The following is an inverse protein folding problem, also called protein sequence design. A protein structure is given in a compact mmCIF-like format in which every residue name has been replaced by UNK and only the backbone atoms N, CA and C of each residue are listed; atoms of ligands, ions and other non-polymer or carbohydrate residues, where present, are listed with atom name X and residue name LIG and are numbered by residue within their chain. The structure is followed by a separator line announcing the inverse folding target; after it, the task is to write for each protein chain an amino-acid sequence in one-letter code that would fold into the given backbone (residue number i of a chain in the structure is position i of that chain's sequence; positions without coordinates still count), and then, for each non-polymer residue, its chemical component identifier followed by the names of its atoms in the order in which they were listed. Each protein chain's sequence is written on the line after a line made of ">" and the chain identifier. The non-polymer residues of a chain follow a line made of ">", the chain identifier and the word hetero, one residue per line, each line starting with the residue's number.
data_IF_423623397946
#
_entry.id   IF_423623397946
#
_cell.length_a   1.000
_cell.length_b   1.000
_cell.length_c   1.000
_cell.angle_alpha   90.00
_cell.angle_beta   90.00
_cell.angle_gamma   90.00
#
_symmetry.space_group_name_H-M   'P 1'
#
loop_
_entity.id
_entity.type
_entity.pdbx_description
1 polymer ?
#
# COMPACT_ATOMS: atom_id res chain seq x y z
N UNK A 1 0.92 -13.31 5.30
CA UNK A 1 1.56 -12.41 6.17
C UNK A 1 1.02 -10.84 6.30
N UNK A 2 0.22 -9.87 7.16
CA UNK A 2 -0.10 -8.74 7.16
C UNK A 2 0.27 -7.81 7.52
N UNK A 3 0.72 -6.81 7.06
CA UNK A 3 1.82 -5.09 6.74
C UNK A 3 0.69 -4.15 7.51
N UNK A 4 1.23 -2.98 8.00
CA UNK A 4 0.44 -1.99 8.41
C UNK A 4 1.61 -1.12 6.90
N UNK A 5 0.25 -0.20 6.42
CA UNK A 5 0.83 0.40 5.32
C UNK A 5 0.49 2.03 5.65
N UNK A 6 1.08 3.45 5.81
CA UNK A 6 0.86 4.38 5.74
C UNK A 6 1.08 4.91 4.29
N UNK A 7 0.08 5.18 3.69
CA UNK A 7 0.19 6.00 2.26
C UNK A 7 -0.18 7.32 2.75
N UNK A 8 0.64 7.97 0.99
CA UNK A 8 0.66 9.42 1.45
C UNK A 8 0.40 9.33 -0.16
N UNK A 9 -1.28 10.36 -0.72
CA UNK A 9 -1.57 10.09 -1.75
C UNK A 9 -0.67 10.93 -2.34
N UNK A 10 -1.30 11.66 -3.72
CA UNK A 10 -0.97 12.44 -4.69
C UNK A 10 0.93 12.94 -4.65
N UNK A 11 1.40 11.56 -4.78
CA UNK A 11 2.69 11.91 -4.57
C UNK A 11 3.08 11.46 -6.45
N UNK A 12 4.31 12.32 -6.88
CA UNK A 12 4.66 12.42 -7.82
C UNK A 12 4.81 10.79 -8.61
N UNK A 13 5.25 10.25 -7.90
CA UNK A 13 5.14 8.66 -7.86
C UNK A 13 4.71 7.47 -6.94
N UNK A 14 4.97 6.46 -7.26
CA UNK A 14 4.68 5.71 -6.05
C UNK A 14 5.96 4.87 -5.99
N UNK A 15 6.84 5.09 -4.35
CA UNK A 15 7.86 4.68 -4.27
C UNK A 15 7.67 4.04 -2.45
N UNK A 16 8.16 3.64 -1.97
CA UNK A 16 8.90 3.78 -0.66
C UNK A 16 9.39 4.11 0.15
N UNK A 17 8.61 4.62 1.13
CA UNK A 17 8.98 5.82 1.75
C UNK A 17 9.97 5.82 3.52
N UNK A 18 9.91 5.01 3.46
CA UNK A 18 10.65 4.97 4.97
C UNK A 18 9.75 3.71 5.83
N UNK A 19 10.21 3.37 7.11
CA UNK A 19 9.45 2.35 8.21
C UNK A 19 9.64 3.25 9.31
N UNK A 20 8.40 3.58 9.82
CA UNK A 20 8.31 3.64 11.39
C UNK A 20 8.83 2.67 12.41
N UNK A 21 9.10 2.96 13.18
CA UNK A 21 9.45 2.44 14.29
C UNK A 21 8.72 0.72 15.04
N UNK A 22 7.04 0.91 14.36
CA UNK A 22 6.18 0.23 14.79
C UNK A 22 6.64 -0.75 13.62
N UNK A 23 7.16 -1.13 12.84
CA UNK A 23 6.97 -1.68 11.77
C UNK A 23 6.49 -1.34 10.67
N UNK A 24 5.04 -0.46 11.01
CA UNK A 24 4.72 0.55 10.00
C UNK A 24 5.47 1.13 8.39
N UNK A 25 5.17 0.36 7.38
CA UNK A 25 5.66 0.80 6.36
C UNK A 25 5.18 2.26 5.47
N UNK A 26 5.81 3.84 5.22
CA UNK A 26 5.26 4.31 4.46
C UNK A 26 5.63 4.24 2.65
N UNK A 27 4.79 4.14 2.06
CA UNK A 27 4.68 4.57 0.87
C UNK A 27 3.84 5.22 0.11
N UNK A 28 4.64 6.25 -0.70
CA UNK A 28 4.26 7.52 -1.66
C UNK A 28 3.36 6.81 -2.96
N UNK A 29 2.01 7.09 -3.12
CA UNK A 29 1.48 6.45 -4.21
C UNK A 29 0.89 7.84 -5.30
N UNK A 30 0.98 7.62 -6.62
CA UNK A 30 1.17 8.40 -7.71
C UNK A 30 -0.29 8.47 -7.99
N UNK A 31 -1.52 7.86 -6.54
CA UNK A 31 -2.87 8.53 -7.94
C UNK A 31 -3.80 9.40 -6.45
N UNK A 32 -4.74 9.38 -6.82
CA UNK A 32 -5.79 10.27 -6.38
C UNK A 32 -6.52 9.32 -5.69
N UNK A 33 -6.77 10.20 -4.15
CA UNK A 33 -6.97 9.06 -3.25
C UNK A 33 -8.68 8.71 -3.14
N UNK A 34 -9.29 8.47 -4.29
CA UNK A 34 -10.83 8.41 -5.04
C UNK A 34 -10.63 6.99 -5.55
N UNK A 35 -12.06 6.14 -5.32
CA UNK A 35 -12.41 5.10 -6.19
C UNK A 35 -11.86 4.10 -6.23
N UNK A 36 -11.03 3.85 -5.01
CA UNK A 36 -9.81 2.66 -5.01
C UNK A 36 -8.84 2.81 -6.07
N UNK A 37 -8.42 3.88 -6.68
CA UNK A 37 -7.70 3.96 -7.73
C UNK A 37 -6.15 3.75 -6.72
N UNK A 38 -6.20 4.40 -5.21
CA UNK A 38 -5.28 4.76 -4.54
C UNK A 38 -4.50 3.22 -4.35
N UNK A 39 -5.71 2.34 -3.80
CA UNK A 39 -5.58 0.96 -3.26
C UNK A 39 -4.78 0.09 -4.32
N UNK A 40 -5.49 0.43 -5.49
CA UNK A 40 -5.12 -0.54 -6.56
C UNK A 40 -3.43 -0.56 -7.04
N UNK A 41 -3.29 1.52 -7.01
CA UNK A 41 -1.86 1.33 -6.92
C UNK A 41 -0.98 0.83 -6.22
N UNK A 42 -1.27 1.15 -4.62
CA UNK A 42 -0.39 0.53 -3.90
C UNK A 42 -0.56 -1.21 -3.61
N UNK A 43 -1.16 -1.74 -4.10
CA UNK A 43 -1.54 -3.33 -4.19
C UNK A 43 -0.58 -3.24 -5.48
N UNK A 44 -0.31 -2.91 -6.33
CA UNK A 44 0.19 -3.15 -7.41
C UNK A 44 2.14 -2.94 -7.48
N UNK A 45 2.02 -2.14 -6.46
CA UNK A 45 3.28 -1.43 -6.33
C UNK A 45 4.08 -2.84 -4.62
N UNK A 46 3.06 -3.47 -3.81
CA UNK A 46 3.25 -3.88 -2.98
C UNK A 46 3.88 -5.45 -3.51
N UNK A 47 2.85 -5.52 -4.45
CA UNK A 47 3.00 -7.18 -5.46
C UNK A 47 4.46 -7.05 -5.80
N UNK A 48 5.05 -5.99 -6.56
CA UNK A 48 6.11 -5.69 -7.19
C UNK A 48 7.05 -6.08 -5.75
N UNK A 49 7.21 -5.54 -4.99
CA UNK A 49 7.96 -5.34 -3.88
C UNK A 49 8.31 -6.53 -3.54
N UNK A 50 7.23 -7.36 -2.69
CA UNK A 50 7.24 -8.40 -2.56
C UNK A 50 7.73 -9.63 -3.33
N UNK A 51 7.61 -9.53 -4.23
CA UNK A 51 6.92 -10.30 -5.24
C UNK A 51 6.85 -11.99 -5.41
N UNK A 52 5.43 -11.28 -5.45
CA UNK A 52 4.19 -12.06 -5.55
C UNK A 52 3.02 -11.45 -6.99
N UNK A 53 2.23 -11.85 -6.78
CA UNK A 53 1.20 -12.13 -8.06
C UNK A 53 0.50 -10.95 -7.53
N UNK A 54 -0.51 -9.60 -8.35
CA UNK A 54 -1.34 -9.21 -7.92
C UNK A 54 -2.64 -9.36 -6.97
N UNK A 55 -3.22 -10.67 -7.39
CA UNK A 55 -3.81 -11.03 -6.35
C UNK A 55 -3.96 -11.76 -4.87
N UNK A 56 -2.60 -12.09 -4.60
CA UNK A 56 -1.91 -12.07 -3.96
C UNK A 56 -1.65 -10.86 -2.41
N UNK A 57 -2.48 -9.64 -3.05
CA UNK A 57 -1.91 -8.55 -1.95
C UNK A 57 -3.67 -7.69 -1.96
N UNK A 58 -4.04 -7.73 -1.10
CA UNK A 58 -5.35 -7.19 -0.92
C UNK A 58 -5.47 -6.11 0.72
N UNK A 59 -6.13 -5.20 0.26
CA UNK A 59 -6.55 -4.24 1.63
C UNK A 59 -7.51 -4.81 2.55
N UNK A 60 -6.89 -5.21 3.44
CA UNK A 60 -8.36 -5.53 4.63
C UNK A 60 -8.67 -4.90 5.21
N UNK A 61 -8.52 -3.94 5.78
CA UNK A 61 -8.82 -2.77 7.04
C UNK A 61 -8.71 -1.58 6.01
N UNK A 62 -9.33 -0.24 6.31
CA UNK A 62 -8.68 1.19 6.23
C UNK A 62 -9.08 1.14 4.66
N UNK A 63 -9.80 1.05 3.93
CA UNK A 63 -10.14 1.05 2.73
C UNK A 63 -9.76 2.52 2.45
N UNK A 64 -10.46 3.39 3.08
CA UNK A 64 -10.92 4.75 3.15
C UNK A 64 -9.66 5.82 3.66
N UNK A 65 -8.99 4.94 4.46
CA UNK A 65 -8.22 5.73 5.28
C UNK A 65 -6.80 5.67 4.60
N UNK A 66 -5.66 6.11 5.39
CA UNK A 66 -4.59 6.61 5.17
C UNK A 66 -3.39 5.64 5.58
N UNK A 67 -4.09 5.14 7.01
CA UNK A 67 -3.42 4.17 7.33
C UNK A 67 -4.44 2.84 6.81
N UNK A 68 -3.66 1.58 6.18
CA UNK A 68 -4.47 0.62 5.66
C UNK A 68 -3.81 -0.82 6.37
N UNK A 69 -4.42 -1.76 6.24
CA UNK A 69 -4.35 -3.08 7.03
C UNK A 69 -4.13 -4.00 5.74
N UNK A 70 -3.07 -4.35 5.15
CA UNK A 70 -2.37 -5.04 3.79
C UNK A 70 -2.35 -6.51 4.13
N UNK A 71 -2.88 -7.70 3.23
CA UNK A 71 -2.56 -8.96 3.61
C UNK A 71 -1.54 -9.23 2.48
N UNK A 72 -0.83 -10.15 2.46
CA UNK A 72 0.18 -10.21 1.18
C UNK A 72 0.12 -11.78 1.85
N UNK A 73 -0.36 -12.57 0.55
CA UNK A 73 0.10 -14.18 0.65
C UNK A 73 0.78 -14.58 -0.17
N UNK A 74 1.89 -15.45 0.10
CA UNK A 74 3.06 -15.97 -0.73
C UNK A 74 2.59 -17.12 -1.48
#
# INVERSE_FOLDING_TARGET
>A
MTIRVKVIPRSAKTEFAGELSDGTIKVRVAAPPDKGKANDELCAFLARRYQVSRDAVSVVSGRAATLKLVRIEA
#
